data_IF_460177118231
#
_entry.id   IF_460177118231
#
_cell.length_a   1.000
_cell.length_b   1.000
_cell.length_c   1.000
_cell.angle_alpha   90.00
_cell.angle_beta   90.00
_cell.angle_gamma   90.00
#
_symmetry.space_group_name_H-M   'P 1'
#
loop_
_entity.id
_entity.type
_entity.pdbx_description
1 polymer ?
#
# COMPACT_ATOMS: atom_id res chain seq x y z
N UNK A 1 28.27 -39.65 -7.79
CA UNK A 1 29.34 -38.42 -7.25
C UNK A 1 28.77 -38.27 -5.96
N UNK A 2 29.43 -38.16 -4.79
CA UNK A 2 29.28 -37.88 -2.77
C UNK A 2 28.59 -36.03 -3.62
N UNK A 3 27.61 -36.07 -2.93
CA UNK A 3 27.02 -34.45 -2.13
C UNK A 3 28.15 -33.94 -1.61
N UNK A 4 28.82 -32.91 -2.47
CA UNK A 4 29.58 -31.45 -1.92
C UNK A 4 29.84 -31.08 -0.76
N UNK A 5 28.05 -31.55 -0.02
CA UNK A 5 28.10 -31.00 1.37
C UNK A 5 26.78 -32.05 1.75
N UNK A 6 27.73 -33.28 2.46
CA UNK A 6 27.10 -34.56 2.94
C UNK A 6 26.27 -34.19 4.14
N UNK A 7 26.85 -33.20 5.06
CA UNK A 7 26.46 -32.58 6.69
C UNK A 7 24.92 -31.94 6.68
N UNK A 8 24.96 -30.73 5.71
CA UNK A 8 23.84 -30.28 4.87
C UNK A 8 23.00 -31.20 4.33
N UNK A 9 23.21 -31.82 3.51
CA UNK A 9 21.80 -33.37 3.10
C UNK A 9 22.02 -33.95 4.13
N UNK A 10 22.08 -34.37 5.18
CA UNK A 10 21.70 -35.27 6.21
C UNK A 10 21.10 -34.21 7.23
N UNK A 11 21.48 -33.07 7.25
CA UNK A 11 20.33 -31.94 8.55
C UNK A 11 19.38 -31.69 7.53
N UNK A 12 19.23 -31.72 6.16
CA UNK A 12 17.65 -31.09 5.30
C UNK A 12 17.14 -32.72 5.94
N UNK A 13 17.46 -33.49 5.43
CA UNK A 13 16.57 -35.02 5.44
C UNK A 13 15.69 -35.34 7.15
N UNK A 14 16.75 -34.35 8.28
CA UNK A 14 16.05 -34.63 9.45
C UNK A 14 15.13 -33.59 9.45
N UNK A 15 15.37 -32.69 9.08
CA UNK A 15 14.50 -31.61 9.47
C UNK A 15 13.01 -31.96 8.47
N UNK A 16 13.03 -32.39 7.43
CA UNK A 16 12.23 -32.68 6.16
C UNK A 16 12.40 -31.07 5.64
N UNK A 17 13.09 -30.97 4.55
CA UNK A 17 12.98 -29.89 3.71
C UNK A 17 11.08 -29.10 3.53
N UNK A 18 10.99 -30.12 2.75
CA UNK A 18 9.78 -29.76 2.48
C UNK A 18 9.05 -28.79 3.62
N UNK A 19 8.80 -29.02 4.51
CA UNK A 19 8.09 -28.74 6.55
C UNK A 19 8.37 -27.42 6.37
N UNK A 20 9.82 -27.07 6.01
CA UNK A 20 10.51 -25.93 6.15
C UNK A 20 9.67 -24.64 4.82
N UNK A 21 9.94 -25.26 3.62
CA UNK A 21 9.29 -24.44 2.49
C UNK A 21 8.14 -24.42 2.71
N UNK A 22 7.22 -25.44 3.07
CA UNK A 22 5.83 -24.99 3.27
C UNK A 22 5.33 -23.59 4.32
N UNK A 23 6.17 -24.33 5.41
CA UNK A 23 5.93 -22.88 6.38
C UNK A 23 6.63 -21.70 5.35
N UNK A 24 7.59 -21.42 4.72
CA UNK A 24 8.06 -20.27 4.33
C UNK A 24 6.68 -19.68 3.44
N UNK A 25 6.28 -20.74 2.57
CA UNK A 25 5.46 -20.49 1.55
C UNK A 25 3.91 -19.67 2.49
N UNK A 26 3.86 -20.11 3.59
CA UNK A 26 2.56 -19.93 4.48
C UNK A 26 3.04 -18.47 5.01
N UNK A 27 4.29 -18.39 5.11
CA UNK A 27 4.59 -17.10 5.76
C UNK A 27 4.41 -16.17 4.52
N UNK A 28 5.30 -16.38 3.44
CA UNK A 28 5.06 -14.94 2.37
C UNK A 28 3.49 -15.27 1.71
N UNK A 29 2.89 -16.30 1.71
CA UNK A 29 1.14 -15.90 1.27
C UNK A 29 0.55 -14.97 2.20
N UNK A 30 0.34 -14.70 3.58
CA UNK A 30 -0.07 -14.16 4.33
C UNK A 30 0.61 -12.78 4.76
N UNK A 31 1.80 -12.51 4.21
CA UNK A 31 2.41 -11.00 3.98
C UNK A 31 1.77 -10.65 2.84
N UNK A 32 1.31 -11.59 1.72
CA UNK A 32 1.21 -11.08 0.57
C UNK A 32 -0.68 -10.46 0.42
N UNK A 33 -1.34 -11.31 1.33
CA UNK A 33 -2.47 -10.95 1.79
C UNK A 33 -2.51 -9.92 2.52
N UNK A 34 -1.82 -9.37 3.56
CA UNK A 34 -1.35 -7.89 4.20
C UNK A 34 -1.12 -7.13 3.26
N UNK A 35 -0.36 -7.11 2.17
CA UNK A 35 -0.48 -6.01 1.44
C UNK A 35 -1.19 -6.20 0.82
N UNK A 36 -2.03 -6.58 0.24
CA UNK A 36 -3.22 -6.31 -0.31
C UNK A 36 -4.40 -6.10 0.21
N UNK A 37 -4.36 -6.01 1.40
CA UNK A 37 -4.99 -5.24 2.35
C UNK A 37 -5.18 -4.31 2.00
N UNK A 38 -3.31 -3.97 3.09
CA UNK A 38 -3.15 -2.57 3.19
C UNK A 38 -3.63 -1.81 1.60
N UNK A 39 -2.98 -2.13 0.26
CA UNK A 39 -3.70 -1.87 -0.72
C UNK A 39 -5.09 -1.27 -0.71
N UNK A 40 -5.48 -2.27 -0.46
CA UNK A 40 -7.38 -1.89 -0.35
C UNK A 40 -7.76 -0.57 0.92
N UNK A 41 -7.12 -0.60 1.89
CA UNK A 41 -7.36 0.35 2.69
C UNK A 41 -7.33 1.81 2.30
N UNK A 42 -6.02 1.89 1.19
CA UNK A 42 -5.88 2.82 0.72
C UNK A 42 -6.68 3.39 -0.25
N UNK A 43 -7.38 2.47 -1.00
CA UNK A 43 -8.42 2.93 -1.82
C UNK A 43 -9.30 3.27 -1.73
N UNK A 44 -9.83 2.27 -0.21
CA UNK A 44 -10.99 3.21 0.12
C UNK A 44 -10.96 4.80 0.87
N UNK A 45 -9.64 4.64 1.48
CA UNK A 45 -9.08 6.11 2.01
C UNK A 45 -9.23 7.25 0.70
N UNK A 46 -8.61 6.78 -0.49
CA UNK A 46 -8.25 7.82 -1.88
C UNK A 46 -9.70 8.68 -2.15
N UNK A 47 -10.78 7.51 -1.63
CA UNK A 47 -12.46 8.09 -2.21
C UNK A 47 -12.77 8.66 -0.76
N UNK A 48 -12.27 8.60 -0.16
CA UNK A 48 -12.61 9.52 1.07
C UNK A 48 -11.90 11.36 0.76
N UNK A 49 -10.97 10.73 0.55
CA UNK A 49 -9.74 12.14 0.36
C UNK A 49 -10.69 12.94 -0.67
N UNK A 50 -10.52 12.44 -2.04
CA UNK A 50 -11.29 12.79 -3.06
C UNK A 50 -13.06 13.37 -2.89
N UNK A 51 -13.94 12.73 -2.28
CA UNK A 51 -14.97 13.32 -1.49
C UNK A 51 -14.96 14.83 -1.12
N UNK A 52 -13.80 15.05 0.11
CA UNK A 52 -13.27 15.98 1.07
C UNK A 52 -12.36 17.05 0.01
N UNK A 53 -12.01 16.75 -0.82
CA UNK A 53 -11.24 17.52 -2.10
C UNK A 53 -12.69 18.10 -2.79
N UNK A 54 -13.25 17.56 -3.12
CA UNK A 54 -15.18 17.79 -4.19
C UNK A 54 -15.38 18.89 -3.47
N UNK A 55 -16.04 18.48 -2.21
CA UNK A 55 -16.99 19.13 -1.36
C UNK A 55 -15.99 20.34 -0.82
N UNK A 56 -15.00 20.57 -0.08
CA UNK A 56 -14.28 21.85 0.02
C UNK A 56 -14.01 22.80 -1.38
N UNK A 57 -13.87 21.74 -2.78
CA UNK A 57 -13.65 22.91 -3.86
C UNK A 57 -14.64 23.96 -3.94
N UNK A 58 -16.63 22.68 -3.62
CA UNK A 58 -17.65 23.43 -3.44
C UNK A 58 -17.53 24.79 -2.96
N UNK A 59 -17.40 24.58 -2.00
CA UNK A 59 -17.58 25.73 -0.59
C UNK A 59 -16.48 26.97 -1.32
N UNK A 60 -15.37 26.81 -1.81
CA UNK A 60 -14.49 27.69 -2.34
C UNK A 60 -15.20 28.43 -3.21
N UNK A 61 -15.95 27.96 -4.82
CA UNK A 61 -16.22 27.87 -5.61
C UNK A 61 -17.77 29.12 -5.24
N UNK A 62 -18.68 28.74 -4.32
CA UNK A 62 -19.54 29.46 -3.56
C UNK A 62 -19.15 30.65 -3.08
N UNK A 63 -18.23 30.71 -2.12
CA UNK A 63 -17.94 31.85 -1.43
C UNK A 63 -17.07 32.61 -1.88
N UNK A 64 -16.56 32.47 -3.26
CA UNK A 64 -16.11 33.14 -4.27
C UNK A 64 -17.27 34.10 -5.29
N UNK A 65 -18.30 33.02 -5.24
CA UNK A 65 -19.18 33.83 -5.91
C UNK A 65 -20.13 35.34 -4.89
N UNK A 66 -19.85 35.16 -4.08
CA UNK A 66 -20.14 36.31 -2.48
C UNK A 66 -19.08 37.73 -3.22
N UNK A 67 -18.29 37.48 -3.73
CA UNK A 67 -17.33 38.65 -4.48
C UNK A 67 -16.47 39.20 -3.16
N UNK A 68 -15.13 40.48 -3.47
CA UNK A 68 -14.24 40.18 -2.65
C UNK A 68 -14.31 40.99 -1.64
N UNK A 69 -14.61 40.10 -0.20
CA UNK A 69 -15.00 41.12 0.72
C UNK A 69 -13.44 40.49 1.91
N UNK A 70 -13.14 41.72 2.45
CA UNK A 70 -11.80 40.93 3.04
C UNK A 70 -11.92 40.30 4.41
N UNK A 71 -13.18 40.14 4.97
CA UNK A 71 -13.13 38.82 5.59
C UNK A 71 -13.29 37.42 5.20
N UNK A 72 -13.89 37.64 3.79
CA UNK A 72 -13.88 36.49 3.14
C UNK A 72 -12.08 35.90 2.44
N UNK A 73 -11.39 36.61 2.09
CA UNK A 73 -10.10 36.60 1.56
C UNK A 73 -9.10 35.75 2.90
N UNK A 74 -9.45 36.22 4.12
CA UNK A 74 -8.47 35.42 5.09
C UNK A 74 -9.33 34.02 5.03
N UNK A 75 -10.56 33.43 4.81
CA UNK A 75 -11.15 32.57 4.98
C UNK A 75 -10.77 31.58 3.70
N UNK A 76 -10.78 32.18 2.57
CA UNK A 76 -10.88 31.46 1.23
C UNK A 76 -9.23 31.14 0.96
N UNK A 77 -8.32 32.02 1.82
CA UNK A 77 -7.09 31.24 2.01
C UNK A 77 -7.05 29.81 3.41
N UNK A 78 -7.60 29.84 4.12
CA UNK A 78 -7.34 29.06 5.09
C UNK A 78 -8.26 27.73 4.11
N UNK A 79 -9.04 28.00 3.65
CA UNK A 79 -9.51 26.92 2.66
C UNK A 79 -8.54 26.37 1.37
N UNK A 80 -8.15 27.16 0.67
CA UNK A 80 -7.50 26.23 -0.42
C UNK A 80 -5.89 26.29 0.10
N UNK A 81 -5.47 26.41 1.44
CA UNK A 81 -4.39 25.69 2.49
C UNK A 81 -5.01 24.59 2.15
N UNK A 82 -6.31 24.00 3.27
CA UNK A 82 -6.59 23.15 3.50
C UNK A 82 -7.16 22.30 2.08
N UNK A 83 -7.86 22.46 0.92
CA UNK A 83 -7.68 22.11 -0.18
C UNK A 83 -6.30 21.13 -0.79
N UNK A 84 -5.31 21.85 -0.48
CA UNK A 84 -3.78 21.69 -1.02
C UNK A 84 -3.39 20.85 -0.03
N UNK A 85 -3.16 20.55 0.92
CA UNK A 85 -2.70 19.43 2.13
C UNK A 85 -3.69 17.96 1.82
N UNK A 86 -4.68 18.27 1.33
CA UNK A 86 -6.19 17.34 0.32
C UNK A 86 -5.19 16.37 -0.45
N UNK A 87 -5.01 17.79 -1.54
CA UNK A 87 -4.15 16.71 -2.51
C UNK A 87 -2.75 16.37 -1.82
N UNK A 88 -2.03 16.52 -1.28
CA UNK A 88 -0.75 16.19 -0.88
C UNK A 88 -0.98 14.57 -0.25
N UNK A 89 -1.88 14.53 0.61
CA UNK A 89 -2.64 13.34 1.20
C UNK A 89 -2.58 12.21 0.09
N UNK A 90 -3.55 13.04 -1.22
CA UNK A 90 -3.78 12.12 -2.06
C UNK A 90 -2.74 11.54 -2.47
N UNK A 91 -1.89 12.33 -3.22
CA UNK A 91 -0.52 11.58 -3.40
C UNK A 91 0.76 11.03 -3.03
N UNK A 92 0.11 11.14 -1.74
CA UNK A 92 1.16 10.37 -0.42
C UNK A 92 0.11 8.71 -0.85
N UNK A 93 -1.34 8.95 -0.47
CA UNK A 93 -2.31 7.48 -0.72
C UNK A 93 -1.69 7.02 -2.06
N UNK A 94 -1.60 7.59 -3.23
CA UNK A 94 -1.22 6.72 -4.66
C UNK A 94 0.09 6.00 -4.04
N UNK A 95 1.22 6.51 -3.62
CA UNK A 95 2.40 6.04 -3.60
C UNK A 95 2.20 4.99 -2.30
N UNK A 96 1.58 4.95 -1.73
CA UNK A 96 1.39 4.08 -0.56
C UNK A 96 0.95 2.80 -0.79
N UNK A 97 -0.25 2.46 -1.65
CA UNK A 97 -1.14 1.47 -2.53
C UNK A 97 0.07 1.09 -3.69
N UNK A 98 0.59 1.93 -4.57
CA UNK A 98 1.58 1.43 -5.28
C UNK A 98 2.63 0.63 -4.80
N UNK A 99 3.56 1.09 -3.46
CA UNK A 99 3.82 0.28 -2.89
C UNK A 99 3.50 -1.48 -2.59
N UNK A 100 2.24 -0.92 -1.65
CA UNK A 100 2.43 -2.00 -0.95
C UNK A 100 1.74 -3.00 -1.99
N UNK A 101 0.98 -2.71 -3.84
CA UNK A 101 0.79 -3.28 -5.12
C UNK A 101 2.53 -4.24 -5.06
N UNK A 102 3.52 -3.67 -5.15
CA UNK A 102 5.07 -3.66 -5.50
C UNK A 102 5.45 -5.20 -4.28
N UNK A 103 4.78 -4.64 -2.91
CA UNK A 103 5.67 -6.11 -1.59
C UNK A 103 4.54 -6.88 -2.20
N UNK A 104 2.96 -6.88 -2.25
CA UNK A 104 2.36 -8.13 -2.36
C UNK A 104 2.97 -8.81 -4.01
N UNK A 105 3.70 -8.02 -4.72
CA UNK A 105 3.90 -8.80 -6.07
C UNK A 105 5.26 -9.66 -6.08
N UNK A 106 6.30 -9.44 -5.05
CA UNK A 106 7.50 -9.52 -4.35
C UNK A 106 7.09 -11.21 -3.72
N UNK A 107 6.17 -10.96 -2.99
CA UNK A 107 5.99 -12.04 -1.51
C UNK A 107 5.28 -13.32 -2.70
N UNK A 108 3.92 -12.55 -4.13
CA UNK A 108 4.03 -13.58 -4.65
C UNK A 108 5.14 -14.15 -5.66
N UNK A 109 6.02 -13.73 -6.02
CA UNK A 109 7.53 -13.76 -6.98
C UNK A 109 8.26 -15.01 -5.64
N UNK A 110 8.42 -14.69 -4.95
CA UNK A 110 9.25 -15.42 -4.01
C UNK A 110 8.16 -16.75 -3.54
N UNK A 111 7.19 -17.22 -3.31
CA UNK A 111 5.87 -17.71 -3.25
C UNK A 111 6.29 -18.73 -4.44
N UNK A 112 6.21 -18.46 -5.57
CA UNK A 112 6.07 -18.72 -6.78
C UNK A 112 8.23 -19.78 -6.81
N UNK A 113 8.54 -18.92 -6.83
CA UNK A 113 10.19 -20.01 -6.90
C UNK A 113 10.47 -20.62 -5.26
N UNK A 114 9.50 -20.84 -4.58
CA UNK A 114 9.16 -22.40 -3.32
C UNK A 114 8.39 -23.08 -3.67
N UNK A 115 7.75 -22.91 -4.75
CA UNK A 115 6.82 -23.92 -5.58
C UNK A 115 7.90 -24.58 -6.11
N UNK A 116 8.91 -24.07 -6.74
CA UNK A 116 9.46 -24.93 -7.79
C UNK A 116 10.20 -25.90 -7.49
N UNK A 117 10.71 -25.62 -6.23
CA UNK A 117 11.83 -26.30 -5.44
C UNK A 117 11.25 -27.87 -4.70
N UNK A 118 9.65 -27.82 -4.10
CA UNK A 118 8.71 -28.52 -3.77
C UNK A 118 8.53 -29.80 -4.97
#
# INVERSE_FOLDING_TARGET
MPPKYPKCLSISNQIGDRRVEKILEAVFCREKHACKGDERAYDDRVEEVKARIEHRHGIIMELKKLGIHPVLKKYLADLHWAEREDFEELGWLFQMKYRASVRAADRSRIGKKLRRLI
#
